data_IF_368236198698
#
_entry.id   IF_368236198698
#
_cell.length_a   1.000
_cell.length_b   1.000
_cell.length_c   1.000
_cell.angle_alpha   90.00
_cell.angle_beta   90.00
_cell.angle_gamma   90.00
#
_symmetry.space_group_name_H-M   'P 1'
#
loop_
_entity.id
_entity.type
_entity.pdbx_description
1 polymer ?
#
# COMPACT_ATOMS: atom_id res chain seq x y z
N UNK A 1 -27.05 -15.63 -74.38
CA UNK A 1 -26.39 -14.81 -73.35
C UNK A 1 -26.58 -14.30 -72.02
N UNK A 2 -26.66 -14.90 -71.08
CA UNK A 2 -27.08 -14.76 -69.99
C UNK A 2 -26.22 -14.35 -69.10
N UNK A 3 -25.75 -13.47 -68.35
CA UNK A 3 -25.34 -13.09 -67.29
C UNK A 3 -25.95 -12.99 -66.10
N UNK A 4 -25.50 -13.83 -65.11
CA UNK A 4 -25.41 -13.68 -63.55
C UNK A 4 -24.98 -12.48 -63.17
N UNK A 5 -25.43 -11.81 -61.67
CA UNK A 5 -24.67 -10.75 -60.87
C UNK A 5 -24.49 -11.87 -59.58
N UNK A 6 -23.10 -11.63 -59.37
CA UNK A 6 -22.44 -12.15 -57.89
C UNK A 6 -22.74 -11.32 -57.08
N UNK A 7 -22.94 -11.71 -56.02
CA UNK A 7 -23.61 -11.13 -55.08
C UNK A 7 -22.49 -11.20 -53.90
N UNK A 8 -21.32 -9.72 -53.85
CA UNK A 8 -20.61 -9.99 -52.62
C UNK A 8 -20.98 -9.84 -50.90
N UNK A 9 -20.91 -11.01 -50.45
CA UNK A 9 -21.31 -11.19 -49.29
C UNK A 9 -20.26 -10.54 -48.36
N UNK A 10 -20.45 -8.91 -47.63
CA UNK A 10 -19.11 -8.75 -46.93
C UNK A 10 -19.25 -9.47 -45.58
N UNK A 11 -18.63 -10.07 -44.91
CA UNK A 11 -18.63 -10.31 -43.79
C UNK A 11 -17.86 -9.48 -43.21
N UNK A 12 -18.54 -8.90 -42.45
CA UNK A 12 -18.06 -7.92 -41.08
C UNK A 12 -17.49 -8.68 -39.78
N UNK A 13 -16.51 -8.89 -39.60
CA UNK A 13 -16.01 -9.00 -38.32
C UNK A 13 -15.78 -8.59 -37.17
N UNK A 14 -16.72 -8.63 -36.65
CA UNK A 14 -16.79 -8.02 -35.21
C UNK A 14 -15.98 -8.14 -33.71
N UNK A 15 -14.83 -6.97 -34.47
CA UNK A 15 -13.52 -7.19 -33.31
C UNK A 15 -14.41 -6.76 -31.98
N UNK A 16 -14.45 -7.97 -30.85
CA UNK A 16 -14.90 -7.68 -29.77
C UNK A 16 -13.59 -7.18 -29.05
N UNK A 17 -13.75 -6.06 -28.84
CA UNK A 17 -12.75 -5.29 -27.65
C UNK A 17 -12.87 -5.91 -26.67
N UNK A 18 -12.09 -6.90 -26.22
CA UNK A 18 -11.84 -7.10 -24.69
C UNK A 18 -10.94 -5.83 -23.98
N UNK A 19 -11.53 -5.14 -23.05
CA UNK A 19 -10.97 -4.68 -22.44
C UNK A 19 -10.55 -5.17 -21.54
N UNK A 20 -8.80 -5.20 -21.96
CA UNK A 20 -8.23 -5.51 -21.01
C UNK A 20 -8.34 -4.74 -19.78
N UNK A 21 -8.07 -5.42 -18.51
CA UNK A 21 -7.73 -5.14 -17.45
C UNK A 21 -6.91 -4.03 -17.09
N UNK A 22 -7.28 -2.82 -15.96
CA UNK A 22 -6.29 -1.96 -16.06
C UNK A 22 -5.04 -2.15 -15.19
N UNK A 23 -4.18 -2.97 -15.29
CA UNK A 23 -3.02 -2.69 -14.22
C UNK A 23 -2.49 -1.68 -13.50
N UNK A 24 -2.98 -1.42 -12.17
CA UNK A 24 -2.73 -0.59 -11.08
C UNK A 24 -0.76 -1.17 -11.15
N UNK A 25 -0.28 -0.09 -11.01
CA UNK A 25 1.45 -0.65 -10.63
C UNK A 25 2.03 -0.20 -9.32
N UNK A 26 1.29 0.63 -8.47
CA UNK A 26 1.47 1.81 -8.17
C UNK A 26 1.05 1.24 -6.26
N UNK A 27 1.30 0.40 -5.62
CA UNK A 27 1.12 -0.52 -4.15
C UNK A 27 2.67 0.25 -4.07
N UNK A 28 3.02 0.32 -2.92
CA UNK A 28 4.74 0.70 -2.14
C UNK A 28 4.82 -0.87 -1.83
N UNK A 29 4.61 -1.31 -1.74
CA UNK A 29 4.90 -3.02 -2.41
C UNK A 29 5.17 -3.64 -3.63
N UNK A 30 5.00 -2.81 -4.56
CA UNK A 30 4.98 -3.74 -6.45
C UNK A 30 3.91 -4.55 -6.84
N UNK A 31 2.73 -4.95 -5.75
CA UNK A 31 1.89 -5.76 -6.21
C UNK A 31 0.85 -5.61 -7.47
N UNK A 32 1.05 -6.55 -8.27
CA UNK A 32 0.44 -6.37 -9.71
C UNK A 32 -1.44 -6.35 -8.66
N UNK A 33 -2.12 -5.05 -9.28
CA UNK A 33 -3.35 -5.09 -8.90
C UNK A 33 -4.44 -4.96 -10.69
N UNK A 34 -5.28 -5.76 -10.45
CA UNK A 34 -6.71 -5.27 -11.09
C UNK A 34 -7.84 -4.82 -10.83
N UNK A 35 -8.26 -3.61 -12.00
CA UNK A 35 -9.53 -2.59 -11.17
C UNK A 35 -10.74 -3.79 -11.47
N UNK A 36 -11.59 -3.54 -10.82
CA UNK A 36 -12.72 -4.26 -11.32
C UNK A 36 -13.86 -3.41 -11.33
N UNK A 37 -14.83 -3.28 -12.36
CA UNK A 37 -15.78 -3.44 -13.25
C UNK A 37 -17.02 -2.60 -12.11
N UNK A 38 -17.09 -3.13 -10.87
CA UNK A 38 -18.08 -3.68 -9.99
C UNK A 38 -18.78 -2.27 -9.49
N UNK A 39 -19.94 -2.56 -9.29
CA UNK A 39 -20.85 -1.64 -9.13
C UNK A 39 -21.79 -1.70 -7.59
N UNK A 40 -22.16 -0.47 -7.07
CA UNK A 40 -22.87 -1.35 -6.06
C UNK A 40 -22.17 -0.83 -4.88
N UNK A 41 -23.07 -1.04 -3.96
CA UNK A 41 -22.15 -0.43 -2.26
C UNK A 41 -21.34 -1.37 -1.59
N UNK A 42 -21.52 -2.67 -2.08
CA UNK A 42 -20.43 -3.94 -1.62
C UNK A 42 -19.52 -4.40 -3.20
N UNK A 43 -19.39 -3.83 -3.86
CA UNK A 43 -18.57 -3.86 -5.07
C UNK A 43 -17.07 -4.51 -5.39
N UNK A 44 -16.82 -6.21 -5.87
CA UNK A 44 -15.37 -5.41 -6.00
C UNK A 44 -15.05 -4.74 -6.53
N UNK A 45 -13.90 -3.88 -6.12
CA UNK A 45 -13.11 -2.74 -6.58
C UNK A 45 -11.77 -2.93 -7.20
N UNK A 46 -11.19 -3.84 -6.48
CA UNK A 46 -9.54 -4.25 -6.54
C UNK A 46 -9.41 -5.60 -6.30
N UNK A 47 -8.50 -6.47 -7.55
CA UNK A 47 -8.05 -7.82 -6.96
C UNK A 47 -6.37 -7.75 -7.41
N UNK A 48 -5.60 -7.59 -5.70
CA UNK A 48 -4.60 -7.59 -6.01
C UNK A 48 -3.89 -8.88 -5.49
N UNK A 49 -2.89 -9.51 -6.30
CA UNK A 49 -1.57 -10.21 -6.23
C UNK A 49 -0.44 -10.75 -4.82
N UNK A 50 -0.80 -11.73 -4.05
CA UNK A 50 0.46 -11.70 -2.77
C UNK A 50 0.99 -12.99 -2.59
N UNK A 51 2.05 -13.18 -1.80
CA UNK A 51 2.66 -14.72 -1.39
C UNK A 51 2.60 -14.56 -0.04
N UNK A 52 1.61 -15.59 0.51
CA UNK A 52 2.23 -15.78 1.90
C UNK A 52 2.42 -16.92 2.41
N UNK A 53 3.79 -16.88 2.62
CA UNK A 53 4.51 -17.96 2.82
C UNK A 53 4.76 -18.88 1.92
N UNK A 54 4.84 -18.59 0.88
CA UNK A 54 5.15 -19.78 -0.57
C UNK A 54 3.91 -20.29 -1.29
N UNK A 55 2.64 -19.04 -0.79
CA UNK A 55 1.42 -19.19 -1.21
C UNK A 55 0.96 -18.30 -1.91
N UNK A 56 0.36 -18.51 -2.96
CA UNK A 56 -0.20 -17.41 -4.02
C UNK A 56 -1.65 -16.93 -2.94
N UNK A 57 -1.71 -15.77 -3.08
CA UNK A 57 -2.94 -15.02 -2.58
C UNK A 57 -3.80 -14.01 -3.17
N UNK A 58 -4.72 -14.32 -3.32
CA UNK A 58 -5.29 -12.98 -3.86
C UNK A 58 -6.22 -12.04 -2.40
N UNK A 59 -5.77 -10.74 -2.91
CA UNK A 59 -6.41 -9.81 -1.71
C UNK A 59 -7.59 -9.05 -2.79
N UNK A 60 -8.62 -8.99 -2.28
CA UNK A 60 -9.73 -8.25 -2.82
C UNK A 60 -10.50 -7.34 -2.41
N UNK A 61 -10.77 -6.59 -2.96
CA UNK A 61 -11.08 -4.71 -1.57
C UNK A 61 -12.41 -4.99 -2.53
N UNK A 62 -13.73 -4.54 -1.30
CA UNK A 62 -15.05 -4.49 -1.49
C UNK A 62 -15.13 -3.19 -0.92
N UNK A 63 -16.38 -2.76 -1.34
CA UNK A 63 -17.19 -1.56 -1.39
C UNK A 63 -17.53 -0.68 -2.21
N UNK A 64 -17.54 0.80 -2.08
CA UNK A 64 -18.66 1.31 -2.81
C UNK A 64 -17.07 2.55 -3.85
N UNK A 65 -17.74 2.51 -5.63
CA UNK A 65 -17.15 3.75 -5.76
C UNK A 65 -17.07 5.38 -5.29
N UNK A 66 -15.88 6.04 -5.57
CA UNK A 66 -14.90 5.73 -6.46
C UNK A 66 -13.99 5.22 -5.33
N UNK A 67 -13.96 5.05 -4.19
CA UNK A 67 -12.42 4.35 -3.61
C UNK A 67 -13.31 3.99 -1.62
N UNK A 68 -14.42 3.78 -1.48
CA UNK A 68 -15.05 3.29 -0.34
C UNK A 68 -14.70 1.89 0.12
N UNK A 69 -13.84 1.72 0.76
CA UNK A 69 -13.02 0.23 1.24
C UNK A 69 -13.99 -0.25 2.46
N UNK A 70 -14.83 -0.96 2.34
CA UNK A 70 -15.59 -1.54 3.32
C UNK A 70 -14.89 -3.09 4.08
N UNK A 71 -14.45 -3.89 3.36
CA UNK A 71 -13.61 -4.98 3.63
C UNK A 71 -12.45 -5.50 2.81
N UNK A 72 -11.86 -6.04 3.02
CA UNK A 72 -11.06 -6.79 2.16
C UNK A 72 -10.76 -8.67 2.97
N UNK A 73 -10.99 -9.46 1.56
CA UNK A 73 -11.16 -10.96 1.97
C UNK A 73 -9.48 -11.50 1.41
N UNK A 74 -9.21 -12.34 1.62
CA UNK A 74 -7.75 -12.41 1.77
C UNK A 74 -7.96 -14.32 1.35
N UNK A 75 -7.81 -15.07 -0.25
CA UNK A 75 -8.14 -16.07 -0.06
C UNK A 75 -6.61 -16.32 -0.43
N UNK A 76 -6.11 -17.89 -0.56
CA UNK A 76 -5.06 -18.65 -0.94
C UNK A 76 -5.35 -19.14 -2.20
N UNK A 77 -4.90 -18.63 -3.33
CA UNK A 77 -4.83 -19.71 -4.45
C UNK A 77 -5.75 -20.95 -4.82
N UNK A 78 -6.67 -20.95 -5.70
CA UNK A 78 -7.32 -22.62 -5.64
C UNK A 78 -8.52 -22.39 -4.57
N UNK A 79 -8.44 -21.27 -3.60
CA UNK A 79 -9.62 -21.36 -2.91
C UNK A 79 -10.60 -20.53 -3.62
N UNK A 80 -11.98 -20.73 -2.54
CA UNK A 80 -13.01 -20.30 -3.03
C UNK A 80 -13.53 -19.34 -2.11
N UNK A 81 -12.83 -19.44 -0.85
CA UNK A 81 -13.68 -19.25 0.51
C UNK A 81 -12.49 -18.28 1.23
N UNK A 82 -12.22 -17.40 1.69
CA UNK A 82 -11.19 -16.38 2.20
C UNK A 82 -10.98 -17.02 3.20
N UNK A 83 -10.10 -16.89 3.89
CA UNK A 83 -9.16 -17.36 4.73
C UNK A 83 -9.48 -16.39 6.01
N UNK A 84 -8.98 -15.39 5.68
CA UNK A 84 -10.04 -14.01 6.20
C UNK A 84 -10.46 -13.02 5.58
N UNK A 85 -11.47 -12.66 6.66
CA UNK A 85 -11.99 -11.18 5.92
C UNK A 85 -12.14 -9.85 6.98
N UNK A 86 -11.21 -8.88 6.67
CA UNK A 86 -11.07 -7.91 7.14
C UNK A 86 -12.04 -7.10 6.89
N UNK A 87 -12.54 -6.63 7.91
CA UNK A 87 -13.54 -5.66 8.13
C UNK A 87 -12.84 -4.17 8.31
N UNK A 88 -13.39 -3.08 7.50
CA UNK A 88 -12.63 -1.76 7.51
C UNK A 88 -13.63 -0.66 7.18
N UNK A 89 -13.17 0.30 7.21
CA UNK A 89 -13.85 1.73 6.15
C UNK A 89 -12.87 2.76 6.17
N UNK A 90 -12.08 2.98 5.11
CA UNK A 90 -10.74 3.19 4.35
C UNK A 90 -11.58 4.35 3.07
N UNK A 91 -10.72 4.75 2.97
CA UNK A 91 -10.72 5.72 1.21
C UNK A 91 -9.70 5.44 1.03
N UNK A 92 -8.67 4.32 0.41
CA UNK A 92 -7.28 4.28 -0.14
C UNK A 92 -7.37 5.38 -1.77
N UNK A 93 -6.59 5.48 -2.49
CA UNK A 93 -6.52 5.49 -3.48
C UNK A 93 -6.33 4.65 -4.01
N UNK A 94 -7.67 4.26 -5.17
CA UNK A 94 -7.84 3.21 -6.42
C UNK A 94 -8.31 3.91 -7.61
N UNK A 95 -7.06 3.98 -8.29
CA UNK A 95 -7.05 4.47 -9.76
C UNK A 95 -6.67 3.46 -10.44
N UNK A 96 -6.39 3.78 -12.14
CA UNK A 96 -6.22 3.17 -13.01
C UNK A 96 -4.61 2.76 -12.75
N UNK A 97 -3.66 3.70 -12.27
CA UNK A 97 -2.42 3.65 -11.57
C UNK A 97 -1.73 2.80 -10.18
N UNK A 98 -3.11 2.77 -9.35
CA UNK A 98 -2.70 3.40 -8.32
C UNK A 98 -3.72 2.48 -7.14
N UNK A 99 -3.32 1.17 -6.72
CA UNK A 99 -4.46 0.61 -5.29
C UNK A 99 -3.50 0.98 -4.48
N UNK A 100 -3.90 1.56 -3.64
CA UNK A 100 -2.45 1.92 -1.90
C UNK A 100 -2.89 0.81 -1.01
N UNK A 101 -2.74 0.01 -1.20
CA UNK A 101 -2.62 -0.95 -0.15
C UNK A 101 -0.70 -1.44 -0.55
N UNK A 102 -0.49 -1.60 0.76
CA UNK A 102 1.08 -2.60 0.57
C UNK A 102 0.92 -4.22 1.69
N UNK A 103 1.81 -4.96 0.71
CA UNK A 103 1.95 -6.35 1.61
C UNK A 103 3.22 -6.73 1.86
N UNK A 104 3.63 -6.95 3.12
CA UNK A 104 4.87 -6.55 3.08
C UNK A 104 5.20 -6.92 4.39
N UNK A 105 6.74 -7.73 4.50
CA UNK A 105 6.73 -8.05 6.13
C UNK A 105 7.39 -6.91 6.77
N UNK A 106 6.76 -6.09 7.62
CA UNK A 106 6.96 -4.79 8.42
C UNK A 106 7.19 -5.10 9.69
N UNK A 107 7.01 -6.22 10.28
CA UNK A 107 7.54 -7.06 11.76
C UNK A 107 9.09 -7.14 11.01
N UNK A 108 9.55 -8.13 10.39
CA UNK A 108 10.55 -8.59 9.75
C UNK A 108 10.96 -9.97 10.47
N UNK A 109 9.44 -10.81 10.53
CA UNK A 109 9.22 -11.69 10.83
C UNK A 109 8.66 -12.86 10.14
N UNK A 110 9.12 -13.13 8.51
CA UNK A 110 9.39 -13.68 7.64
C UNK A 110 7.83 -13.50 7.07
N UNK A 111 6.61 -13.51 7.48
CA UNK A 111 5.33 -13.17 6.77
C UNK A 111 5.37 -12.28 6.43
N UNK A 112 4.29 -11.54 5.21
CA UNK A 112 3.61 -9.96 4.93
C UNK A 112 2.80 -10.23 5.85
N UNK A 113 2.75 -8.96 5.85
CA UNK A 113 1.70 -8.14 6.85
C UNK A 113 0.68 -7.21 5.80
N UNK A 114 0.02 -6.42 5.80
CA UNK A 114 -1.21 -5.83 5.35
C UNK A 114 -0.88 -4.19 5.81
N UNK A 115 -0.80 -3.60 5.05
CA UNK A 115 -1.22 -1.90 5.18
C UNK A 115 -1.98 -1.37 4.04
N UNK A 116 -3.24 -0.58 4.43
CA UNK A 116 -4.07 0.37 3.93
C UNK A 116 -4.62 1.43 3.53
N UNK A 117 -3.83 2.45 2.92
CA UNK A 117 -4.31 3.62 2.74
C UNK A 117 -5.87 4.11 3.24
N UNK A 118 -5.48 5.22 4.81
CA UNK A 118 -6.63 5.11 5.42
C UNK A 118 -7.79 6.22 4.93
N UNK A 119 -7.03 7.06 3.79
CA UNK A 119 -7.96 7.96 3.60
C UNK A 119 -6.93 8.74 2.14
N UNK A 120 -7.20 9.25 0.82
CA UNK A 120 -6.26 10.16 0.19
C UNK A 120 -5.86 11.46 0.99
N UNK A 121 -4.46 11.46 0.82
CA UNK A 121 -4.32 12.11 1.90
C UNK A 121 -4.61 13.99 1.22
N UNK A 122 -5.20 14.48 2.51
CA UNK A 122 -5.58 16.28 2.08
C UNK A 122 -4.04 16.93 2.70
N UNK A 123 -3.07 16.47 2.69
CA UNK A 123 -2.01 17.05 3.21
C UNK A 123 -0.66 16.15 2.56
N UNK A 124 0.89 16.41 3.20
CA UNK A 124 2.25 15.96 2.40
C UNK A 124 2.40 14.57 3.18
N UNK A 125 1.71 13.65 3.62
CA UNK A 125 1.93 12.72 4.22
C UNK A 125 0.83 11.23 4.40
N UNK A 126 0.96 10.28 3.72
CA UNK A 126 -0.05 9.20 3.55
C UNK A 126 0.18 8.22 4.96
N UNK A 127 -1.42 7.95 5.23
CA UNK A 127 -1.46 7.15 6.72
C UNK A 127 -2.16 5.98 6.01
N UNK A 128 -1.69 4.82 6.73
CA UNK A 128 -1.76 3.48 6.63
C UNK A 128 -2.67 3.04 8.19
N UNK A 129 -3.68 1.94 7.72
CA UNK A 129 -4.12 1.08 8.85
C UNK A 129 -3.18 0.16 8.79
N UNK A 130 -2.52 -0.50 9.54
CA UNK A 130 -2.11 -1.93 9.40
C UNK A 130 -2.02 -2.72 9.99
N UNK A 131 -2.73 -4.46 9.45
CA UNK A 131 -2.37 -5.28 10.14
C UNK A 131 -1.90 -5.86 10.13
N UNK A 132 -0.77 -6.58 11.16
CA UNK A 132 0.08 -7.73 11.08
C UNK A 132 -0.44 -9.09 11.05
N UNK A 133 0.60 -10.23 10.53
CA UNK A 133 -0.10 -10.94 10.42
C UNK A 133 0.57 -12.05 11.18
N UNK A 134 -0.29 -13.52 11.99
CA UNK A 134 0.07 -14.13 13.60
C UNK A 134 -0.18 -15.28 12.93
N UNK A 135 1.18 -15.72 12.72
CA UNK A 135 1.57 -17.07 12.66
C UNK A 135 0.81 -18.20 13.12
N UNK A 136 0.82 -18.12 14.37
CA UNK A 136 0.23 -18.69 15.70
C UNK A 136 -0.98 -18.71 15.56
N UNK A 137 -1.73 -17.58 15.29
CA UNK A 137 -3.32 -17.36 15.39
C UNK A 137 -3.56 -17.30 13.40
N UNK A 138 -2.59 -17.66 12.36
CA UNK A 138 -3.42 -17.90 11.21
C UNK A 138 -3.96 -16.78 10.82
N UNK A 139 -4.25 -15.61 11.02
CA UNK A 139 -5.16 -14.46 11.15
C UNK A 139 -4.03 -13.29 10.78
N UNK A 140 -4.61 -12.04 10.32
CA UNK A 140 -3.86 -10.55 9.93
C UNK A 140 -4.85 -10.24 11.62
N UNK A 141 -3.93 -9.39 12.35
CA UNK A 141 -4.14 -8.77 13.37
C UNK A 141 -3.96 -7.18 13.47
N UNK A 142 -4.40 -6.23 13.80
CA UNK A 142 -4.26 -5.00 14.18
C UNK A 142 -3.57 -4.31 14.53
N UNK A 143 -2.67 -3.64 14.10
CA UNK A 143 -1.35 -3.16 14.76
C UNK A 143 -1.52 -1.53 14.67
N UNK A 144 -2.52 -1.13 15.42
CA UNK A 144 -2.43 0.55 15.58
C UNK A 144 -1.21 1.26 16.29
N UNK A 145 -0.37 0.53 17.06
CA UNK A 145 1.31 0.84 17.33
C UNK A 145 1.59 1.38 15.56
N UNK A 146 1.72 1.04 14.84
CA UNK A 146 2.53 1.34 13.43
C UNK A 146 1.47 2.87 12.90
N UNK A 147 0.48 2.92 13.60
CA UNK A 147 -0.31 4.11 12.59
C UNK A 147 0.33 5.59 13.17
N UNK A 148 1.57 5.51 13.27
CA UNK A 148 2.22 6.73 13.73
C UNK A 148 3.74 6.63 12.13
N UNK A 149 3.23 5.71 11.72
CA UNK A 149 4.43 5.29 10.46
C UNK A 149 3.92 5.88 9.24
N UNK A 150 3.92 6.90 8.99
CA UNK A 150 3.87 8.12 7.39
C UNK A 150 4.70 7.14 6.38
N UNK A 151 4.48 7.16 5.00
CA UNK A 151 4.99 6.89 4.05
C UNK A 151 5.72 5.97 4.22
N UNK A 152 5.56 4.71 4.68
CA UNK A 152 6.59 3.81 5.09
C UNK A 152 7.43 3.16 3.88
N UNK A 153 8.74 3.10 3.83
CA UNK A 153 9.78 2.37 2.73
C UNK A 153 10.41 1.28 3.80
N UNK A 154 10.38 -0.09 3.29
CA UNK A 154 10.79 -0.79 4.15
C UNK A 154 12.31 -1.20 3.72
N UNK A 155 13.29 -1.40 4.50
CA UNK A 155 14.87 -1.75 4.28
C UNK A 155 15.05 -3.15 4.99
N UNK A 156 14.61 -4.30 4.31
CA UNK A 156 14.59 -5.35 4.59
C UNK A 156 16.19 -5.70 5.50
N UNK A 157 17.63 -5.58 4.35
CA UNK A 157 18.69 -5.95 4.97
C UNK A 157 19.26 -4.81 5.72
N UNK A 158 18.18 -3.93 6.36
CA UNK A 158 18.84 -2.98 7.75
C UNK A 158 17.56 -3.71 8.78
N UNK A 159 16.69 -4.41 8.65
CA UNK A 159 15.32 -4.78 9.64
C UNK A 159 15.03 -3.70 9.61
N UNK A 160 14.61 -2.41 9.03
CA UNK A 160 13.96 -0.85 9.57
C UNK A 160 13.03 -0.65 8.77
N UNK A 161 11.98 -0.14 8.87
CA UNK A 161 11.16 1.07 8.14
C UNK A 161 12.04 2.75 8.55
N UNK A 162 11.47 2.90 7.38
CA UNK A 162 12.00 4.99 7.18
C UNK A 162 10.97 5.15 6.72
N UNK A 163 10.52 6.35 7.27
CA UNK A 163 8.73 6.84 7.32
C UNK A 163 9.26 8.42 6.74
N UNK A 164 8.58 9.21 5.44
CA UNK A 164 8.69 10.32 5.52
C UNK A 164 7.35 10.76 6.67
N UNK A 165 7.92 11.91 7.58
CA UNK A 165 7.08 13.17 8.03
C UNK A 165 7.25 14.24 7.36
N UNK A 166 6.23 15.15 7.60
CA UNK A 166 5.88 16.83 7.54
C UNK A 166 5.36 17.29 8.24
N UNK A 167 5.77 18.31 8.86
CA UNK A 167 4.97 19.42 9.92
C UNK A 167 4.49 20.34 8.74
N UNK A 168 5.78 21.10 8.25
CA UNK A 168 5.46 22.14 7.25
C UNK A 168 6.66 22.26 5.67
N UNK A 169 5.40 23.10 4.77
CA UNK A 169 6.95 23.24 4.08
C UNK A 169 8.54 23.38 3.94
N UNK A 170 8.70 23.92 5.21
CA UNK A 170 10.02 24.45 5.84
C UNK A 170 10.51 23.25 6.79
N UNK A 171 9.80 22.35 7.51
CA UNK A 171 9.75 21.88 8.49
C UNK A 171 9.66 19.93 8.44
N UNK A 172 10.28 19.31 7.73
CA UNK A 172 10.05 17.51 7.27
C UNK A 172 11.06 16.69 7.74
N UNK A 173 11.02 15.77 7.33
CA UNK A 173 12.05 15.01 7.26
C UNK A 173 11.55 13.08 7.39
N UNK A 174 12.44 12.36 8.32
CA UNK A 174 12.51 11.05 8.01
C UNK A 174 12.75 10.36 10.04
N UNK A 175 11.66 10.05 10.07
CA UNK A 175 12.02 8.35 10.59
C UNK A 175 12.35 6.99 10.64
N UNK A 176 13.49 7.05 11.31
CA UNK A 176 13.69 5.13 11.46
C UNK A 176 13.53 4.61 12.16
N UNK A 177 12.47 3.51 12.20
CA UNK A 177 11.86 2.75 12.90
C UNK A 177 12.32 1.13 12.84
N UNK A 178 12.72 0.50 14.28
CA UNK A 178 12.79 -0.93 14.30
C UNK A 178 12.09 -1.56 15.27
N UNK A 179 12.14 -2.93 14.42
CA UNK A 179 11.00 -3.75 15.71
C UNK A 179 11.72 -4.19 16.43
N UNK A 180 11.19 -4.06 17.53
CA UNK A 180 11.51 -4.46 19.23
C UNK A 180 10.36 -4.89 20.06
N UNK A 181 10.18 -5.78 20.63
CA UNK A 181 9.34 -6.79 21.59
C UNK A 181 7.94 -6.22 21.12
N UNK A 182 7.45 -6.67 19.97
CA UNK A 182 6.58 -6.70 19.56
C UNK A 182 5.62 -5.74 19.20
N UNK A 183 6.49 -4.40 19.25
CA UNK A 183 6.47 -3.06 18.66
C UNK A 183 7.01 -2.26 17.45
N UNK A 184 7.10 -1.46 16.39
CA UNK A 184 7.67 -0.35 16.34
C UNK A 184 8.20 0.76 16.97
N UNK A 185 9.83 0.44 16.99
CA UNK A 185 10.84 1.36 17.93
C UNK A 185 11.40 2.61 16.99
N UNK A 186 10.90 3.90 17.53
CA UNK A 186 11.68 4.99 17.05
C UNK A 186 13.49 5.06 17.37
N UNK A 187 14.48 4.96 16.44
CA UNK A 187 15.75 4.71 16.88
C UNK A 187 16.21 5.83 16.14
N UNK A 188 16.00 6.90 15.38
CA UNK A 188 16.88 7.60 14.75
C UNK A 188 15.65 8.82 14.06
N UNK A 189 15.48 9.88 14.09
CA UNK A 189 14.69 11.06 13.60
C UNK A 189 16.17 11.87 12.55
N UNK A 190 15.60 12.06 11.52
CA UNK A 190 16.50 13.01 10.56
C UNK A 190 15.53 14.28 10.75
N UNK A 191 15.80 15.39 10.82
CA UNK A 191 14.88 16.69 10.62
C UNK A 191 15.31 17.16 9.57
N UNK A 192 14.77 18.03 8.92
CA UNK A 192 15.67 19.19 7.88
C UNK A 192 14.95 20.57 8.16
N UNK A 193 15.17 21.54 7.96
CA UNK A 193 14.63 23.16 8.23
C UNK A 193 15.20 23.46 7.59
N UNK A 194 14.53 24.56 6.52
CA UNK A 194 14.61 25.22 5.45
C UNK A 194 14.45 26.84 6.30
N UNK A 195 15.02 27.44 5.80
CA UNK A 195 15.56 29.16 5.83
C UNK A 195 14.56 29.82 4.58
N UNK A 196 14.28 31.34 4.84
CA UNK A 196 13.58 32.09 3.92
C UNK A 196 14.54 31.89 2.76
N UNK A 197 16.02 31.96 2.88
CA UNK A 197 16.87 31.87 1.65
C UNK A 197 16.88 30.30 1.23
N UNK A 198 16.39 29.23 2.11
CA UNK A 198 15.75 27.53 1.14
C UNK A 198 17.75 27.14 1.99
N UNK A 199 18.25 27.92 2.46
CA UNK A 199 19.20 27.21 3.26
C UNK A 199 18.87 25.64 3.69
N UNK A 200 19.43 24.59 4.13
CA UNK A 200 18.54 23.53 5.09
C UNK A 200 19.74 22.82 5.78
N UNK A 201 19.34 22.88 7.29
CA UNK A 201 20.16 22.73 8.12
C UNK A 201 18.91 21.16 8.35
N UNK A 202 19.87 20.23 8.54
CA UNK A 202 20.02 18.69 8.97
C UNK A 202 20.25 18.44 9.99
N UNK A 203 19.24 18.02 10.73
CA UNK A 203 19.14 17.90 12.52
C UNK A 203 19.10 16.09 12.76
N UNK A 204 19.30 15.07 13.25
CA UNK A 204 19.86 13.96 13.23
C UNK A 204 20.13 13.79 14.66
N UNK A 205 18.87 12.77 15.11
CA UNK A 205 18.37 12.44 16.82
C UNK A 205 18.52 11.21 16.84
N UNK A 206 19.53 10.72 17.55
CA UNK A 206 19.20 9.08 18.16
C UNK A 206 18.44 8.63 19.46
N UNK A 207 17.79 7.62 19.31
CA UNK A 207 17.19 7.21 20.06
C UNK A 207 17.60 5.72 20.83
N UNK A 208 17.46 5.72 22.40
CA UNK A 208 17.53 4.06 22.57
C UNK A 208 16.27 4.23 24.10
N UNK A 209 15.19 2.87 23.41
CA UNK A 209 14.69 3.18 24.71
C UNK A 209 13.42 4.41 24.76
N UNK A 210 13.01 4.80 23.76
CA UNK A 210 12.29 6.03 23.78
C UNK A 210 13.09 7.60 23.79
N UNK A 211 14.16 7.40 24.25
CA UNK A 211 14.59 8.41 25.00
C UNK A 211 15.78 8.70 24.49
N UNK A 212 16.48 10.54 23.86
CA UNK A 212 17.64 10.60 22.92
C UNK A 212 18.87 10.41 23.77
N UNK A 213 19.36 9.82 23.10
CA UNK A 213 20.60 10.05 23.36
C UNK A 213 21.93 10.07 22.61
N UNK A 214 21.78 11.00 21.41
CA UNK A 214 22.66 11.82 20.71
C UNK A 214 22.15 12.72 19.58
N UNK A 215 22.78 13.80 19.62
CA UNK A 215 22.19 14.79 17.94
C UNK A 215 23.38 15.40 17.41
N UNK A 216 23.44 15.79 16.41
CA UNK A 216 24.29 15.75 14.85
C UNK A 216 23.57 17.27 14.17
N UNK A 217 24.33 18.08 14.29
CA UNK A 217 23.50 18.77 13.52
C UNK A 217 24.86 19.06 11.94
N UNK A 218 24.01 19.02 10.92
CA UNK A 218 25.08 19.46 9.38
C UNK A 218 24.16 20.23 8.95
N UNK A 219 24.85 20.95 7.21
CA UNK A 219 24.25 21.28 6.26
C UNK A 219 23.19 20.12 5.54
N UNK A 220 22.33 20.05 4.80
CA UNK A 220 21.91 18.96 3.72
C UNK A 220 22.80 18.52 2.98
N UNK A 221 22.85 17.39 2.78
CA UNK A 221 23.58 17.05 1.56
C UNK A 221 22.69 17.53 0.39
#
# INVERSE_FOLDING_TARGET
MTRQPFAFVVFLAAVMLVSQPAHATFAASGQPCELMAGRGANALLAECSGDMGGRGTSIKLFGQRPNRVSHIDLTYDGQTAPFQVLKLNVQPLIDRETVAIMFSDFNFDGWPDLAVMRKVPEGPVTRYQYYLYSPPKKKFVPAPAMNDITDPEIDPANRQIRSYWQISPDLSGWNIWKWKGGVPVLTRRVEQRFDKARNCRQTTISYKAGQKTGQSVSACQ
#
